data_IF_418052348866
#
_entry.id   IF_418052348866
#
_cell.length_a   1.000
_cell.length_b   1.000
_cell.length_c   1.000
_cell.angle_alpha   90.00
_cell.angle_beta   90.00
_cell.angle_gamma   90.00
#
_symmetry.space_group_name_H-M   'P 1'
#
loop_
_entity.id
_entity.type
_entity.pdbx_description
1 polymer ?
#
# COMPACT_ATOMS: atom_id res chain seq x y z
N UNK A 1 32.63 -5.28 -2.59
CA UNK A 1 31.15 -4.51 -3.28
C UNK A 1 30.87 -3.82 -2.42
N UNK A 2 30.67 -2.57 -2.68
CA UNK A 2 30.29 -1.46 -1.77
C UNK A 2 28.93 -1.27 -1.29
N UNK A 3 28.93 -0.91 0.10
CA UNK A 3 27.30 -1.12 0.97
C UNK A 3 26.12 -0.78 0.26
N UNK A 4 26.85 0.27 -0.46
CA UNK A 4 26.07 0.75 -1.30
C UNK A 4 24.78 0.01 -1.96
N UNK A 5 25.62 -0.88 -2.83
CA UNK A 5 24.34 -1.61 -3.48
C UNK A 5 23.62 -2.40 -2.89
N UNK A 6 24.24 -3.11 -2.06
CA UNK A 6 23.41 -3.60 -1.20
C UNK A 6 22.05 -3.24 -0.12
N UNK A 7 22.50 -1.83 -0.02
CA UNK A 7 21.50 -1.22 0.50
C UNK A 7 20.33 -0.60 -0.97
N UNK A 8 20.76 -0.53 -2.18
CA UNK A 8 19.87 0.09 -3.32
C UNK A 8 19.72 -1.57 -3.88
N UNK A 9 19.84 -2.89 -3.64
CA UNK A 9 19.26 -3.90 -3.83
C UNK A 9 18.24 -4.23 -3.31
N UNK A 10 17.97 -3.95 -1.77
CA UNK A 10 16.88 -4.30 -1.03
C UNK A 10 15.93 -3.38 -0.68
N UNK A 11 16.18 -2.07 -1.20
CA UNK A 11 15.69 -0.53 -1.38
C UNK A 11 14.41 -0.76 -2.51
N UNK A 12 15.21 -1.79 -3.47
CA UNK A 12 14.04 -2.08 -4.69
C UNK A 12 13.27 -3.10 -4.43
N UNK A 13 13.51 -4.50 -3.48
CA UNK A 13 12.68 -4.88 -2.88
C UNK A 13 11.42 -3.88 -2.30
N UNK A 14 12.04 -3.51 -1.18
CA UNK A 14 10.81 -2.68 -0.31
C UNK A 14 10.02 -1.71 -1.19
N UNK A 15 11.06 -0.91 -2.01
CA UNK A 15 10.20 -0.16 -2.67
C UNK A 15 9.33 -0.70 -3.56
N UNK A 16 9.32 -2.14 -4.04
CA UNK A 16 8.51 -2.39 -4.67
C UNK A 16 6.97 -2.57 -3.50
N UNK A 17 6.91 -3.21 -2.78
CA UNK A 17 5.84 -3.34 -1.63
C UNK A 17 5.92 -1.48 -1.46
N UNK A 18 6.12 -1.32 -0.93
CA UNK A 18 5.52 0.24 -1.28
C UNK A 18 5.00 0.51 -2.00
N UNK A 19 5.22 0.60 -3.13
CA UNK A 19 4.72 0.76 -4.12
C UNK A 19 3.27 0.29 -4.60
N UNK A 20 3.30 -0.64 -4.44
CA UNK A 20 1.68 -1.36 -4.24
C UNK A 20 1.01 -1.37 -3.59
N UNK A 21 1.22 -1.15 -2.02
CA UNK A 21 0.79 -0.13 -0.92
C UNK A 21 0.34 1.07 -1.27
N UNK A 22 1.16 1.84 -1.85
CA UNK A 22 0.82 3.24 -2.21
C UNK A 22 0.08 3.69 -3.15
N UNK A 23 0.10 2.72 -3.96
CA UNK A 23 -1.02 2.91 -5.07
C UNK A 23 -2.15 2.74 -5.06
N UNK A 24 -2.70 1.76 -4.38
CA UNK A 24 -4.03 1.31 -3.75
C UNK A 24 -4.30 2.25 -3.10
N UNK A 25 -3.56 2.90 -2.26
CA UNK A 25 -4.14 4.06 -1.54
C UNK A 25 -4.57 5.04 -2.06
N UNK A 26 -3.23 5.68 -2.74
CA UNK A 26 -3.75 6.94 -3.92
C UNK A 26 -4.90 6.70 -4.76
N UNK A 27 -5.50 5.23 -5.51
CA UNK A 27 -6.59 5.09 -6.10
C UNK A 27 -7.48 5.75 -4.95
N UNK A 28 -7.65 4.51 -4.05
CA UNK A 28 -8.75 5.11 -2.79
C UNK A 28 -9.03 6.56 -2.53
N UNK A 29 -7.72 7.42 -2.39
CA UNK A 29 -7.83 8.81 -1.94
C UNK A 29 -8.60 9.59 -3.45
N UNK A 30 -8.43 9.21 -4.44
CA UNK A 30 -8.51 9.87 -5.86
C UNK A 30 -10.28 9.96 -5.91
N UNK A 31 -11.06 8.87 -5.81
CA UNK A 31 -12.25 9.14 -5.59
C UNK A 31 -12.88 9.49 -4.41
N UNK A 32 -12.17 9.20 -2.87
CA UNK A 32 -12.87 9.96 -1.74
C UNK A 32 -12.66 10.75 -1.22
N UNK A 33 -11.73 11.56 -1.01
CA UNK A 33 -10.59 12.45 -0.92
C UNK A 33 -10.80 12.51 0.93
N UNK A 34 -10.70 11.19 1.05
CA UNK A 34 -10.41 11.24 2.54
C UNK A 34 -9.22 10.19 2.87
N UNK A 35 -8.19 10.91 3.75
CA UNK A 35 -7.33 10.19 4.07
C UNK A 35 -7.52 8.96 5.41
N UNK A 36 -7.21 7.52 4.62
CA UNK A 36 -7.70 6.19 5.08
C UNK A 36 -6.37 5.36 6.15
N UNK A 37 -6.39 5.96 7.41
CA UNK A 37 -5.47 5.08 8.32
C UNK A 37 -6.06 3.71 8.90
N UNK A 38 -6.82 3.25 8.29
CA UNK A 38 -7.45 1.73 8.37
C UNK A 38 -6.93 1.03 7.00
N UNK A 39 -6.20 1.46 6.07
CA UNK A 39 -5.16 1.27 5.16
C UNK A 39 -4.20 0.18 5.48
N UNK A 40 -4.04 0.48 6.51
CA UNK A 40 -2.29 -0.11 7.03
C UNK A 40 -3.23 -1.72 7.93
N UNK A 41 -4.47 -1.66 8.69
CA UNK A 41 -5.10 -3.06 8.81
C UNK A 41 -5.60 -3.88 7.53
N UNK A 42 -5.59 -3.04 6.16
CA UNK A 42 -6.01 -4.41 5.07
C UNK A 42 -4.80 -5.07 4.75
N UNK A 43 -3.01 -4.20 5.37
CA UNK A 43 -2.28 -4.69 4.75
C UNK A 43 -2.09 -6.26 6.19
N UNK A 44 -2.37 -5.86 7.13
CA UNK A 44 -1.95 -6.90 8.30
C UNK A 44 -2.93 -7.84 8.23
N UNK A 45 -4.25 -7.64 8.11
CA UNK A 45 -5.17 -9.07 7.64
C UNK A 45 -4.79 -9.67 6.34
N UNK A 46 -4.15 -9.18 5.32
CA UNK A 46 -4.06 -10.03 4.20
C UNK A 46 -2.62 -10.38 4.59
N UNK A 47 -1.45 -10.03 5.42
CA UNK A 47 -0.66 -10.66 5.94
C UNK A 47 -0.67 -12.03 6.71
N UNK A 48 -1.40 -11.74 8.06
CA UNK A 48 -2.43 -13.24 8.75
C UNK A 48 -3.24 -14.08 7.71
N UNK A 49 -3.91 -13.45 6.50
CA UNK A 49 -4.85 -14.04 5.83
C UNK A 49 -3.70 -15.11 4.98
N UNK A 50 -2.68 -14.44 4.67
CA UNK A 50 -1.84 -15.56 4.05
C UNK A 50 -0.97 -16.42 4.65
N UNK A 51 -0.58 -16.02 5.70
CA UNK A 51 0.09 -17.08 7.06
C UNK A 51 -0.99 -17.94 7.60
N UNK A 52 -2.16 -17.86 7.72
CA UNK A 52 -3.13 -18.94 7.51
C UNK A 52 -3.09 -19.87 6.64
N UNK A 53 -2.93 -19.41 5.64
CA UNK A 53 -3.02 -20.62 4.49
C UNK A 53 -1.24 -21.04 4.26
N UNK A 54 -0.34 -20.58 4.39
CA UNK A 54 0.71 -20.54 4.76
C UNK A 54 1.37 -21.72 5.91
N UNK A 55 0.50 -22.16 6.95
CA UNK A 55 1.00 -23.41 7.58
C UNK A 55 0.06 -24.34 6.75
N UNK A 56 -0.95 -24.59 6.18
CA UNK A 56 -1.19 -25.58 5.48
C UNK A 56 -0.84 -25.99 3.98
N UNK A 57 -0.68 -24.73 3.47
CA UNK A 57 0.12 -25.21 1.81
C UNK A 57 1.85 -23.90 2.07
N UNK A 58 2.63 -24.59 0.66
CA UNK A 58 3.73 -23.77 0.65
C UNK A 58 3.54 -23.25 -0.99
N UNK A 59 2.23 -23.41 -1.35
CA UNK A 59 1.74 -22.90 -2.68
C UNK A 59 1.65 -21.10 -2.05
N UNK A 60 2.63 -20.26 -2.47
CA UNK A 60 2.59 -18.76 -2.58
C UNK A 60 1.68 -18.21 -3.52
N UNK A 61 0.86 -18.58 -4.72
CA UNK A 61 -0.07 -18.32 -5.45
C UNK A 61 -1.87 -18.32 -4.13
N UNK A 62 -1.50 -19.33 -3.77
CA UNK A 62 -3.08 -20.18 -3.14
C UNK A 62 -2.66 -18.61 -1.59
N UNK A 63 -1.28 -18.19 -1.24
CA UNK A 63 -1.28 -17.25 -0.35
C UNK A 63 -1.62 -15.97 -0.36
N UNK A 64 -0.90 -15.69 -1.49
CA UNK A 64 -1.65 -14.49 -1.93
C UNK A 64 -3.22 -14.14 -2.72
N UNK A 65 -3.77 -15.11 -3.41
CA UNK A 65 -5.01 -14.99 -3.30
C UNK A 65 -5.94 -14.82 -2.10
N UNK A 66 -5.28 -15.91 -1.42
CA UNK A 66 -6.57 -15.44 0.46
C UNK A 66 -5.96 -14.13 1.05
N UNK A 67 -4.64 -13.64 0.75
CA UNK A 67 -4.32 -11.81 1.08
C UNK A 67 -5.49 -10.86 0.29
N UNK A 68 -5.18 -11.22 -0.99
CA UNK A 68 -6.29 -10.42 -1.88
C UNK A 68 -7.64 -10.85 -1.52
N UNK A 69 -8.27 -11.85 -1.34
CA UNK A 69 -9.73 -12.07 -0.94
C UNK A 69 -10.23 -11.39 0.48
N UNK A 70 -8.92 -11.73 1.56
CA UNK A 70 -9.39 -11.12 3.01
C UNK A 70 -9.42 -9.81 3.10
N UNK A 71 -8.59 -8.80 2.32
CA UNK A 71 -7.81 -7.57 2.35
C UNK A 71 -9.30 -7.46 1.44
N UNK A 72 -9.83 -7.47 0.01
CA UNK A 72 -10.66 -6.75 -0.61
C UNK A 72 -12.22 -6.87 0.04
N UNK A 73 -12.43 -8.30 0.96
CA UNK A 73 -13.47 -8.32 1.75
C UNK A 73 -13.72 -7.27 2.93
N UNK A 74 -12.80 -7.13 3.46
CA UNK A 74 -12.40 -6.35 5.00
C UNK A 74 -12.91 -4.56 4.03
N UNK A 75 -11.71 -4.90 3.10
CA UNK A 75 -12.57 -3.09 2.24
C UNK A 75 -13.68 -2.78 1.57
N UNK A 76 -14.32 -3.99 1.61
CA UNK A 76 -15.89 -3.78 1.22
C UNK A 76 -16.63 -3.28 2.33
N UNK A 77 -16.61 -4.81 3.09
CA UNK A 77 -17.15 -4.50 4.53
C UNK A 77 -16.75 -2.72 5.07
N UNK A 78 -15.70 -2.13 5.55
CA UNK A 78 -15.20 -0.93 5.68
C UNK A 78 -16.33 -0.27 5.01
N UNK A 79 -16.16 0.59 3.49
CA UNK A 79 -16.97 0.86 2.82
C UNK A 79 -18.43 0.83 2.97
N UNK A 80 -18.88 -0.48 3.16
CA UNK A 80 -20.20 -0.61 2.76
C UNK A 80 -20.92 -0.07 4.06
N UNK A 81 -20.52 -0.78 5.13
CA UNK A 81 -21.15 -0.53 6.86
C UNK A 81 -20.35 0.52 7.62
N UNK A 82 -19.00 1.35 7.38
CA UNK A 82 -18.90 2.15 7.78
C UNK A 82 -18.70 3.47 7.26
N UNK A 83 -18.20 3.05 6.00
CA UNK A 83 -17.91 4.74 5.24
C UNK A 83 -19.20 5.26 4.44
N UNK A 84 -19.48 4.47 3.49
CA UNK A 84 -20.93 4.99 2.78
C UNK A 84 -22.07 5.58 3.93
N UNK A 85 -22.44 4.84 5.15
CA UNK A 85 -23.51 5.64 6.59
C UNK A 85 -23.47 6.73 6.55
N UNK A 86 -21.87 6.79 7.03
CA UNK A 86 -21.47 8.32 7.45
C UNK A 86 -21.61 9.56 6.57
N UNK A 87 -21.10 8.89 4.93
CA UNK A 87 -20.93 9.80 3.75
C UNK A 87 -22.55 10.09 3.74
N UNK A 88 -23.29 9.63 3.62
CA UNK A 88 -24.51 9.47 2.89
C UNK A 88 -25.45 10.75 4.07
N UNK A 89 -24.63 10.64 5.16
CA UNK A 89 -25.10 11.67 6.27
C UNK A 89 -24.48 12.78 6.04
N UNK A 90 -23.86 13.24 5.49
CA UNK A 90 -23.32 14.45 5.41
C UNK A 90 -21.78 14.06 6.15
N UNK A 91 -21.49 13.78 6.59
CA UNK A 91 -20.15 14.00 7.24
C UNK A 91 -18.58 14.06 6.96
N UNK A 92 -18.74 15.60 7.82
CA UNK A 92 -17.07 15.83 7.34
C UNK A 92 -15.70 15.00 7.32
N UNK A 93 -14.89 15.37 7.12
CA UNK A 93 -13.38 14.90 6.43
C UNK A 93 -13.26 14.37 8.20
N UNK A 94 -13.05 15.33 8.37
CA UNK A 94 -12.47 15.01 10.53
C UNK A 94 -13.43 13.67 10.41
N UNK A 95 -14.39 13.76 10.76
CA UNK A 95 -15.76 12.90 11.11
C UNK A 95 -15.32 11.28 10.61
N UNK A 96 -14.81 11.38 9.50
CA UNK A 96 -14.39 9.86 8.17
C UNK A 96 -13.09 9.86 9.11
N UNK A 97 -12.42 10.84 8.99
CA UNK A 97 -10.82 10.48 9.69
C UNK A 97 -10.56 9.96 10.86
N UNK A 98 -12.08 10.04 12.00
CA UNK A 98 -11.80 9.49 12.68
C UNK A 98 -12.27 8.32 12.89
N UNK A 99 -13.21 7.79 12.26
CA UNK A 99 -13.86 6.63 11.46
C UNK A 99 -12.47 5.94 10.90
N UNK A 100 -12.04 6.18 10.51
CA UNK A 100 -10.92 5.10 9.83
C UNK A 100 -9.68 4.42 10.80
N UNK A 101 -9.35 6.04 11.84
CA UNK A 101 -8.25 5.26 12.93
C UNK A 101 -9.52 4.48 13.99
N UNK A 102 -10.78 4.52 14.29
CA UNK A 102 -11.62 3.60 14.90
C UNK A 102 -11.60 2.59 14.69
N UNK A 103 -11.94 2.18 13.17
CA UNK A 103 -11.50 0.92 12.49
C UNK A 103 -10.16 0.33 12.45
N UNK A 104 -9.41 0.83 12.33
CA UNK A 104 -7.94 0.34 12.76
C UNK A 104 -7.86 -0.20 14.30
N UNK A 105 -8.43 0.71 15.29
CA UNK A 105 -8.22 0.20 16.56
C UNK A 105 -9.09 -1.44 16.80
N UNK A 106 -10.01 -1.19 16.20
CA UNK A 106 -11.34 -2.57 16.58
C UNK A 106 -10.25 -3.82 15.64
N UNK A 107 -9.55 -3.46 14.13
CA UNK A 107 -9.03 -4.60 13.75
C UNK A 107 -7.78 -5.17 14.47
N UNK A 108 -7.12 -4.37 14.77
CA UNK A 108 -5.57 -4.09 15.43
C UNK A 108 -6.12 -5.48 16.87
N UNK A 109 -6.82 -5.01 17.91
CA UNK A 109 -7.49 -5.54 18.99
C UNK A 109 -7.75 -7.14 18.50
N UNK A 110 -8.56 -7.06 17.21
CA UNK A 110 -9.25 -7.84 16.96
C UNK A 110 -8.55 -9.57 16.89
N UNK A 111 -7.20 -8.64 16.20
CA UNK A 111 -6.08 -9.54 15.34
C UNK A 111 -5.30 -10.04 16.61
N UNK A 112 -5.05 -9.06 17.59
CA UNK A 112 -4.63 -9.30 18.68
C UNK A 112 -5.48 -10.14 19.65
N UNK A 113 -6.66 -10.52 20.30
CA UNK A 113 -7.66 -11.29 20.47
C UNK A 113 -7.23 -13.02 19.89
N UNK A 114 -7.32 -12.70 18.48
CA UNK A 114 -7.22 -14.39 17.94
C UNK A 114 -5.81 -14.41 18.04
N UNK A 115 -4.45 -14.05 17.61
CA UNK A 115 -3.07 -14.42 17.32
C UNK A 115 -2.41 -14.11 18.83
N UNK A 116 -3.56 -13.55 19.59
CA UNK A 116 -2.16 -13.04 21.67
C UNK A 116 -0.98 -12.53 21.08
N UNK A 117 -1.40 -11.12 20.02
CA UNK A 117 -0.21 -9.91 20.18
C UNK A 117 0.88 -10.57 20.21
N UNK A 118 1.30 -12.27 20.11
CA UNK A 118 2.92 -12.29 19.69
C UNK A 118 3.67 -11.71 18.68
N UNK A 119 4.65 -12.50 18.59
CA UNK A 119 5.43 -12.66 17.18
C UNK A 119 4.89 -13.54 16.52
N UNK A 120 4.48 -13.61 15.35
CA UNK A 120 4.31 -14.62 14.16
C UNK A 120 5.38 -14.66 13.06
N UNK A 121 5.92 -15.86 12.98
CA UNK A 121 6.81 -15.97 12.29
C UNK A 121 6.21 -16.89 10.69
N UNK A 122 6.54 -15.93 9.93
CA UNK A 122 6.13 -16.36 8.15
C UNK A 122 6.87 -18.15 7.71
N UNK A 123 5.93 -19.09 7.58
CA UNK A 123 7.11 -19.83 7.40
C UNK A 123 7.78 -19.42 5.72
N UNK A 124 9.02 -19.56 5.77
CA UNK A 124 9.34 -19.06 4.42
C UNK A 124 10.73 -20.30 4.87
N UNK A 125 10.88 -20.41 3.50
CA UNK A 125 12.05 -21.31 3.26
C UNK A 125 13.43 -21.05 3.48
N UNK A 126 14.32 -20.82 4.05
CA UNK A 126 15.63 -20.84 3.53
C UNK A 126 15.97 -20.41 2.68
N UNK A 127 16.11 -19.45 1.83
CA UNK A 127 16.46 -19.08 0.12
C UNK A 127 17.79 -19.05 0.58
N UNK A 128 18.07 -19.55 -0.91
CA UNK A 128 19.99 -19.32 -1.32
C UNK A 128 20.03 -17.89 -1.76
N UNK A 129 21.05 -16.97 -1.64
CA UNK A 129 21.06 -15.98 -2.07
C UNK A 129 21.62 -15.85 -3.82
N UNK A 130 20.79 -15.54 -4.76
CA UNK A 130 21.65 -15.29 -6.01
C UNK A 130 22.11 -14.13 -6.35
N UNK A 131 23.41 -14.22 -6.87
CA UNK A 131 23.83 -12.85 -7.37
C UNK A 131 23.56 -12.46 -8.51
N UNK A 132 22.84 -11.82 -8.78
CA UNK A 132 22.66 -10.70 -10.12
C UNK A 132 23.41 -9.77 -10.34
N UNK A 133 24.12 -9.65 -11.13
CA UNK A 133 25.42 -8.41 -11.20
C UNK A 133 25.68 -7.95 -9.95
N UNK A 134 25.72 -6.79 -9.42
CA UNK A 134 26.13 -6.22 -8.14
C UNK A 134 25.76 -6.55 -6.97
N UNK A 135 24.34 -6.83 -6.81
CA UNK A 135 23.09 -7.30 -6.30
C UNK A 135 23.04 -8.91 -5.43
N UNK A 136 22.70 -9.04 -4.55
CA UNK A 136 22.40 -10.31 -3.89
C UNK A 136 20.80 -10.33 -3.70
N UNK A 137 20.48 -10.97 -4.02
CA UNK A 137 18.86 -11.17 -3.83
C UNK A 137 18.31 -12.92 -3.74
N UNK A 138 17.48 -12.66 -2.35
CA UNK A 138 17.11 -14.21 -2.28
C UNK A 138 15.86 -14.72 -3.48
N UNK A 139 15.36 -15.83 -3.50
CA UNK A 139 14.54 -16.25 -4.11
C UNK A 139 13.22 -15.40 -3.74
N UNK A 140 13.20 -15.44 -2.41
CA UNK A 140 12.22 -14.93 -2.20
C UNK A 140 12.04 -12.62 -2.36
N UNK A 141 13.47 -12.36 -2.58
CA UNK A 141 13.03 -10.91 -2.84
C UNK A 141 12.60 -10.69 -4.38
N UNK A 142 12.80 -11.85 -5.50
CA UNK A 142 12.90 -11.76 -6.88
C UNK A 142 11.35 -12.16 -7.19
N UNK A 143 10.76 -12.66 -5.97
CA UNK A 143 9.20 -13.42 -6.55
C UNK A 143 8.28 -12.07 -5.75
N UNK A 144 9.14 -11.62 -5.02
CA UNK A 144 8.21 -10.60 -4.19
C UNK A 144 7.92 -9.43 -4.76
N UNK A 145 9.73 -8.81 -5.53
CA UNK A 145 9.57 -7.79 -6.82
C UNK A 145 8.51 -8.07 -7.91
N UNK A 146 8.89 -9.62 -8.19
CA UNK A 146 7.87 -9.61 -9.93
C UNK A 146 6.63 -9.63 -9.04
N UNK A 147 6.18 -10.16 -8.00
CA UNK A 147 4.85 -10.41 -7.55
C UNK A 147 3.99 -8.43 -7.82
N UNK A 148 4.94 -8.03 -6.97
CA UNK A 148 4.38 -6.65 -6.80
C UNK A 148 4.04 -5.80 -8.34
N UNK A 149 5.43 -6.23 -9.02
CA UNK A 149 5.49 -5.28 -10.86
C UNK A 149 3.78 -6.00 -11.41
N UNK A 150 4.21 -7.12 -11.38
CA UNK A 150 2.33 -7.93 -12.16
C UNK A 150 1.59 -7.24 -11.43
N UNK A 151 1.30 -6.97 -10.36
CA UNK A 151 0.12 -6.22 -9.91
C UNK A 151 0.37 -5.24 -9.97
N UNK A 152 1.38 -4.34 -10.02
CA UNK A 152 1.49 -3.13 -10.60
C UNK A 152 0.57 -2.81 -12.25
N UNK A 153 1.16 -3.64 -12.94
CA UNK A 153 0.86 -3.41 -14.48
C UNK A 153 -0.96 -4.09 -14.04
N UNK A 154 -1.05 -5.14 -14.04
CA UNK A 154 -2.25 -5.56 -13.36
C UNK A 154 -3.62 -4.17 -13.34
N UNK A 155 -3.04 -3.30 -12.61
CA UNK A 155 -3.80 -2.14 -11.95
C UNK A 155 -3.58 -1.14 -12.92
N UNK A 156 -2.13 -1.16 -13.53
CA UNK A 156 -2.17 0.07 -14.55
C UNK A 156 -3.13 -0.37 -15.90
N UNK A 157 -3.00 -1.51 -16.11
CA UNK A 157 -3.86 -1.77 -17.45
C UNK A 157 -5.44 -1.87 -16.90
N UNK A 158 -6.20 -2.54 -15.73
CA UNK A 158 -7.05 -2.15 -14.86
C UNK A 158 -8.00 -0.84 -15.39
N UNK A 159 -6.81 0.23 -15.11
CA UNK A 159 -7.35 1.85 -14.92
C UNK A 159 -6.82 2.41 -15.89
N UNK A 160 -6.20 2.17 -17.13
CA UNK A 160 -5.92 2.76 -18.87
C UNK A 160 -6.77 2.22 -19.11
N UNK A 161 -7.20 0.96 -19.50
CA UNK A 161 -7.79 0.13 -20.56
C UNK A 161 -9.59 -0.09 -20.25
N UNK A 162 -10.06 -0.19 -19.16
CA UNK A 162 -10.89 -0.75 -18.77
C UNK A 162 -12.24 -0.14 -18.75
N UNK A 163 -13.27 -0.41 -18.63
CA UNK A 163 -14.86 1.10 -18.71
C UNK A 163 -14.76 1.49 -16.96
N UNK A 164 -14.56 0.55 -15.88
CA UNK A 164 -14.05 1.07 -14.70
C UNK A 164 -13.32 1.89 -14.58
N UNK A 165 -11.69 2.19 -15.41
CA UNK A 165 -11.34 2.86 -15.07
C UNK A 165 -11.13 4.54 -15.43
N UNK A 166 -11.42 4.13 -16.78
CA UNK A 166 -12.29 5.66 -17.51
C UNK A 166 -13.56 6.36 -16.55
N UNK A 167 -14.50 5.58 -15.89
CA UNK A 167 -15.40 5.78 -14.58
C UNK A 167 -14.74 6.45 -13.57
N UNK A 168 -13.40 5.69 -13.01
CA UNK A 168 -13.01 6.22 -11.63
C UNK A 168 -12.57 7.22 -12.10
N UNK A 169 -11.79 7.80 -13.11
CA UNK A 169 -11.25 9.07 -13.54
C UNK A 169 -11.91 10.00 -13.41
N UNK A 170 -13.40 10.03 -14.51
CA UNK A 170 -14.42 11.19 -14.30
C UNK A 170 -15.17 11.29 -12.98
N UNK A 171 -15.12 10.21 -11.76
CA UNK A 171 -15.76 10.10 -10.51
C UNK A 171 -14.91 11.32 -9.29
N UNK A 172 -13.04 10.51 -9.95
CA UNK A 172 -12.12 11.58 -9.45
C UNK A 172 -12.01 12.92 -9.32
N UNK A 173 -12.12 13.56 -10.99
CA UNK A 173 -12.44 14.56 -11.42
C UNK A 173 -13.29 15.38 -10.51
N UNK A 174 -14.74 14.62 -11.33
CA UNK A 174 -16.06 15.69 -10.51
C UNK A 174 -17.12 14.44 -10.66
N UNK A 175 -17.09 14.50 -9.08
CA UNK A 175 -18.20 13.11 -8.56
C UNK A 175 -19.67 13.81 -9.33
N UNK A 176 -20.45 15.09 -9.34
CA UNK A 176 -21.65 15.54 -9.63
C UNK A 176 -21.51 15.46 -11.11
N UNK A 177 -20.69 15.62 -11.96
CA UNK A 177 -20.68 15.54 -13.29
C UNK A 177 -20.64 14.50 -13.96
N UNK A 178 -19.89 13.43 -12.89
CA UNK A 178 -19.98 12.17 -13.60
C UNK A 178 -21.11 11.31 -13.66
N UNK A 179 -22.35 11.98 -12.39
CA UNK A 179 -23.17 11.68 -11.62
C UNK A 179 -24.32 11.88 -12.88
N UNK A 180 -24.08 13.21 -13.67
CA UNK A 180 -24.83 13.67 -14.72
C UNK A 180 -24.72 13.04 -15.87
N UNK A 181 -23.80 12.10 -16.14
CA UNK A 181 -23.56 10.98 -17.39
C UNK A 181 -24.07 10.44 -17.68
N UNK A 182 -24.65 9.64 -16.03
CA UNK A 182 -25.02 8.48 -15.88
C UNK A 182 -23.84 7.39 -15.31
N UNK A 183 -23.05 7.85 -15.11
CA UNK A 183 -21.93 7.22 -13.59
C UNK A 183 -22.38 7.22 -12.48
N UNK A 184 -22.56 5.73 -12.35
CA UNK A 184 -22.94 5.24 -10.97
C UNK A 184 -21.65 5.50 -10.00
N UNK A 185 -21.53 6.67 -9.43
CA UNK A 185 -20.24 6.78 -8.41
C UNK A 185 -20.29 6.20 -7.49
N UNK A 186 -21.30 5.94 -6.80
CA UNK A 186 -21.22 5.11 -5.62
C UNK A 186 -20.66 3.61 -5.68
N UNK A 187 -21.06 2.87 -7.00
CA UNK A 187 -20.01 2.06 -7.58
C UNK A 187 -18.88 1.73 -7.82
N UNK A 188 -18.36 3.07 -8.47
CA UNK A 188 -17.01 3.06 -8.62
C UNK A 188 -16.01 2.84 -7.27
N UNK A 189 -16.63 3.78 -6.09
CA UNK A 189 -15.98 4.21 -5.13
C UNK A 189 -16.26 2.22 -4.62
N UNK A 190 -17.41 2.17 -4.49
CA UNK A 190 -17.22 0.37 -3.65
C UNK A 190 -16.08 -0.21 -4.26
N UNK A 191 -15.94 -0.41 -5.84
CA UNK A 191 -15.17 -1.57 -6.66
C UNK A 191 -13.80 -0.49 -6.24
N UNK A 192 -13.65 0.54 -6.07
CA UNK A 192 -11.98 1.14 -6.26
C UNK A 192 -11.55 0.77 -4.14
N UNK A 193 -12.76 0.37 -2.93
CA UNK A 193 -12.01 -0.03 -2.49
C UNK A 193 -11.89 -1.33 -2.12
N UNK A 194 -12.45 -2.32 -2.53
CA UNK A 194 -12.34 -4.02 -3.26
C UNK A 194 -11.21 -3.56 -4.03
N UNK A 195 -10.53 -3.42 -4.87
CA UNK A 195 -9.32 -2.96 -5.71
C UNK A 195 -8.43 -2.64 -4.33
N UNK A 196 -8.18 -1.30 -3.59
CA UNK A 196 -7.28 -1.37 -2.79
C UNK A 196 -6.78 -2.09 -1.54
N UNK A 197 -8.41 -2.71 -1.21
CA UNK A 197 -8.00 -3.60 -0.06
C UNK A 197 -7.36 -5.06 -0.23
N UNK A 198 -7.76 -5.23 -1.55
CA UNK A 198 -6.78 -6.20 -2.73
C UNK A 198 -5.78 -6.24 -2.71
N UNK A 199 -5.17 -5.29 -3.39
CA UNK A 199 -3.76 -4.86 -3.76
C UNK A 199 -2.98 -4.50 -1.85
N UNK A 200 -4.08 -3.75 -0.91
CA UNK A 200 -3.15 -3.62 0.54
C UNK A 200 -3.12 -4.93 0.88
N UNK A 201 -3.72 -5.77 0.85
CA UNK A 201 -3.43 -7.41 1.36
C UNK A 201 -2.31 -7.55 0.76
N UNK A 202 -2.17 -7.60 -0.45
CA UNK A 202 -1.04 -8.78 -1.25
C UNK A 202 -0.16 -7.88 -0.92
N UNK A 203 0.21 -6.64 -0.62
CA UNK A 203 1.30 -5.57 -0.62
C UNK A 203 1.85 -6.25 0.98
N UNK A 204 1.11 -6.73 2.03
CA UNK A 204 0.56 -7.21 3.51
C UNK A 204 1.36 -8.35 3.38
N UNK A 205 1.23 -9.42 2.89
CA UNK A 205 1.75 -10.20 2.44
C UNK A 205 3.08 -10.37 2.15
N UNK A 206 3.28 -9.66 1.37
CA UNK A 206 5.36 -9.51 0.90
C UNK A 206 5.71 -8.97 1.68
N UNK A 207 4.92 -8.04 2.44
CA UNK A 207 5.83 -7.31 3.71
C UNK A 207 6.35 -8.36 4.86
N UNK A 208 5.12 -9.06 4.84
CA UNK A 208 5.22 -10.06 6.16
C UNK A 208 6.72 -11.08 5.72
N UNK A 209 6.35 -11.46 4.36
CA UNK A 209 7.45 -12.79 3.50
C UNK A 209 8.69 -11.89 3.76
N UNK A 210 9.06 -10.41 3.78
CA UNK A 210 10.49 -9.90 3.58
C UNK A 210 10.68 -9.88 5.18
N UNK A 211 9.72 -9.13 6.09
CA UNK A 211 10.11 -9.74 7.37
C UNK A 211 10.47 -10.51 8.31
N UNK A 212 9.91 -11.64 7.92
CA UNK A 212 9.60 -13.20 8.40
C UNK A 212 9.07 -13.36 9.45
N UNK A 213 8.72 -12.16 10.34
CA UNK A 213 8.09 -12.17 11.58
C UNK A 213 7.80 -10.80 11.83
N UNK A 214 6.10 -11.27 12.07
CA UNK A 214 5.37 -9.89 12.02
C UNK A 214 4.49 -9.93 13.91
N UNK A 215 3.87 -9.02 13.78
CA UNK A 215 2.78 -8.65 14.84
C UNK A 215 1.57 -7.72 14.35
N UNK A 216 0.47 -7.94 14.94
CA UNK A 216 -0.73 -7.44 14.59
C UNK A 216 -0.34 -5.93 14.37
N UNK A 217 0.12 -5.25 14.71
CA UNK A 217 0.40 -4.21 14.54
C UNK A 217 1.82 -3.80 13.02
N UNK A 218 1.61 -4.68 12.34
CA UNK A 218 2.65 -4.83 11.15
C UNK A 218 2.33 -3.25 10.41
N UNK A 219 1.03 -3.83 9.95
CA UNK A 219 0.39 -2.47 8.82
C UNK A 219 -0.07 -1.63 9.58
N UNK A 220 0.52 -1.22 10.80
CA UNK A 220 -0.48 0.12 11.50
C UNK A 220 1.08 1.17 11.30
N UNK A 221 2.17 0.60 11.74
CA UNK A 221 3.98 1.23 11.37
C UNK A 221 4.37 0.95 10.34
N UNK A 222 3.77 0.04 9.15
CA UNK A 222 4.18 0.43 8.04
C UNK A 222 2.96 1.39 7.35
N UNK A 223 1.92 1.83 7.55
CA UNK A 223 1.23 3.00 7.11
C UNK A 223 1.68 3.96 6.95
N UNK A 224 2.57 4.13 8.28
CA UNK A 224 3.31 5.97 8.04
C UNK A 224 4.52 5.73 6.65
N UNK A 225 4.86 4.64 7.07
CA UNK A 225 5.92 4.70 5.11
C UNK A 225 5.62 5.06 3.77
N UNK A 226 4.20 3.97 3.97
CA UNK A 226 3.04 4.99 2.67
C UNK A 226 2.79 5.62 2.81
N UNK A 227 2.53 6.30 3.72
CA UNK A 227 2.29 8.19 3.39
C UNK A 227 2.63 8.81 3.20
N UNK A 228 4.39 8.79 3.49
CA UNK A 228 5.25 9.32 3.35
C UNK A 228 5.63 9.17 1.92
N UNK A 229 5.91 8.07 1.00
CA UNK A 229 5.96 7.53 -0.41
C UNK A 229 4.51 7.99 -1.26
N UNK A 230 3.81 8.38 -0.61
CA UNK A 230 1.89 8.69 -1.72
C UNK A 230 2.09 10.23 -1.18
N UNK A 231 2.63 11.02 0.15
CA UNK A 231 3.17 12.63 -0.16
C UNK A 231 3.61 13.17 -1.14
N UNK A 232 5.07 12.38 -0.74
CA UNK A 232 6.45 12.72 -1.84
C UNK A 232 6.12 12.34 -3.35
N UNK A 233 5.67 11.46 -3.39
CA UNK A 233 4.90 11.06 -5.27
C UNK A 233 4.16 11.90 -5.53
N UNK A 234 3.10 12.70 -4.77
CA UNK A 234 1.67 13.49 -4.94
C UNK A 234 0.58 12.49 -4.74
N UNK A 235 0.01 12.54 -3.55
CA UNK A 235 -1.17 12.02 -3.55
C UNK A 235 -2.83 11.86 -4.45
N UNK A 236 -2.90 10.43 -4.38
CA UNK A 236 -4.15 10.23 -5.69
C UNK A 236 -3.64 10.66 -7.34
N UNK A 237 -1.97 10.65 -7.41
CA UNK A 237 -1.62 9.97 -8.41
C UNK A 237 -0.75 8.65 -8.71
N UNK A 238 -1.40 8.23 -9.27
CA UNK A 238 -0.81 6.54 -9.52
C UNK A 238 0.94 6.68 -9.91
N UNK A 239 1.07 7.08 -11.01
CA UNK A 239 2.44 6.97 -11.38
C UNK A 239 3.36 8.01 -10.06
N UNK A 240 2.77 8.91 -9.30
CA UNK A 240 3.35 9.27 -8.25
C UNK A 240 3.70 8.58 -7.20
N UNK A 241 2.75 7.98 -7.02
CA UNK A 241 2.26 7.10 -5.68
C UNK A 241 3.85 5.77 -5.64
N UNK A 242 4.24 5.67 -7.42
CA UNK A 242 5.32 4.25 -7.52
C UNK A 242 6.43 5.67 -7.88
N UNK A 243 6.96 6.62 -8.39
CA UNK A 243 8.28 7.67 -7.91
C UNK A 243 8.84 7.90 -6.54
N UNK A 244 7.37 8.12 -5.74
CA UNK A 244 7.82 8.26 -4.33
C UNK A 244 7.85 7.31 -3.34
N UNK A 245 7.58 5.94 -3.21
CA UNK A 245 7.70 4.83 -3.11
C UNK A 245 9.21 3.99 -3.49
N UNK A 246 9.86 4.15 -4.70
CA UNK A 246 10.95 3.98 -5.03
C UNK A 246 12.19 5.02 -4.29
N UNK A 247 11.81 6.08 -4.04
CA UNK A 247 12.40 7.10 -3.67
C UNK A 247 12.51 6.84 -2.29
N UNK A 248 11.86 6.50 -1.21
CA UNK A 248 11.38 6.60 -0.16
C UNK A 248 11.84 5.02 0.03
N UNK A 249 11.42 3.71 -0.27
CA UNK A 249 12.15 2.45 -0.26
C UNK A 249 13.56 2.85 -0.36
N UNK A 250 14.28 3.04 -1.43
CA UNK A 250 15.59 2.80 -1.46
C UNK A 250 16.19 3.82 -0.50
N UNK A 251 16.32 4.75 0.06
CA UNK A 251 16.44 6.37 0.52
C UNK A 251 16.50 5.24 2.24
N UNK A 252 15.66 4.81 3.02
CA UNK A 252 15.44 3.98 3.72
C UNK A 252 16.14 2.63 3.96
N UNK A 253 16.41 1.44 2.96
CA UNK A 253 17.92 0.81 3.00
C UNK A 253 18.92 1.48 2.82
N UNK A 254 19.15 2.03 1.64
CA UNK A 254 20.80 2.87 1.82
C UNK A 254 21.14 3.32 2.95
N UNK A 255 20.23 4.07 3.82
CA UNK A 255 20.32 4.61 4.85
C UNK A 255 20.79 3.63 6.15
N UNK A 256 19.90 2.59 6.07
CA UNK A 256 20.07 1.60 7.08
C UNK A 256 21.35 0.49 6.88
N UNK A 257 22.19 1.10 6.36
CA UNK A 257 23.28 0.30 5.79
C UNK A 257 24.48 1.33 6.49
N UNK A 258 24.29 2.37 6.73
CA UNK A 258 25.08 3.66 7.22
C UNK A 258 25.14 3.79 8.77
N UNK A 259 23.70 3.72 8.87
CA UNK A 259 22.39 4.38 10.21
C UNK A 259 21.81 2.80 10.85
N UNK A 260 22.16 2.99 12.34
CA UNK A 260 21.18 1.77 12.96
C UNK A 260 19.77 1.29 12.00
N UNK A 261 19.76 -0.08 11.55
CA UNK A 261 18.04 -0.38 11.27
C UNK A 261 16.91 0.26 11.92
N UNK A 262 17.15 0.36 13.04
CA UNK A 262 15.59 1.25 13.89
C UNK A 262 15.57 2.37 13.34
N UNK A 263 16.59 3.07 12.62
CA UNK A 263 16.49 4.82 12.62
C UNK A 263 15.63 4.26 10.74
N UNK A 264 15.16 3.24 9.88
CA UNK A 264 14.78 3.31 8.65
C UNK A 264 13.71 4.13 8.56
N UNK A 265 12.57 4.17 9.58
CA UNK A 265 11.29 4.88 9.05
C UNK A 265 11.42 6.28 9.58
N UNK A 266 12.43 6.45 10.31
CA UNK A 266 12.73 7.81 10.58
C UNK A 266 13.41 8.99 9.15
N UNK A 267 13.92 7.99 8.44
CA UNK A 267 14.48 8.38 7.39
C UNK A 267 13.42 8.63 5.93
N UNK A 268 12.49 7.69 6.19
CA UNK A 268 10.93 8.03 5.75
C UNK A 268 10.55 9.36 5.87
N UNK A 269 10.48 9.59 7.24
CA UNK A 269 9.41 11.13 7.65
C UNK A 269 10.50 11.94 7.23
N UNK A 270 12.07 12.05 7.33
CA UNK A 270 12.56 12.98 7.34
C UNK A 270 12.87 13.69 5.50
N UNK A 271 12.60 12.79 4.88
CA UNK A 271 12.26 12.47 3.19
C UNK A 271 11.18 13.31 2.91
N UNK A 272 10.02 12.92 3.98
CA UNK A 272 8.51 13.54 3.61
C UNK A 272 8.56 15.54 4.23
N UNK A 273 9.52 15.24 5.15
CA UNK A 273 9.56 16.75 5.21
C UNK A 273 10.12 18.13 4.48
N UNK A 274 11.44 16.74 4.32
CA UNK A 274 11.99 17.48 3.15
C UNK A 274 11.68 18.26 1.59
N UNK A 275 10.56 17.27 1.18
CA UNK A 275 9.71 16.88 -0.10
C UNK A 275 8.53 18.11 0.12
N UNK A 276 7.92 17.99 1.47
CA UNK A 276 7.01 19.15 1.60
C UNK A 276 7.71 20.69 1.80
N UNK A 277 9.02 20.56 2.48
CA UNK A 277 9.53 22.33 2.71
C UNK A 277 9.53 22.60 1.31
N UNK A 278 10.28 21.89 -0.02
CA UNK A 278 10.86 22.15 -0.87
C UNK A 278 9.42 22.07 -2.00
N UNK A 279 8.06 21.18 -2.00
CA UNK A 279 7.41 20.79 -3.09
C UNK A 279 6.23 20.16 -2.07
N UNK A 280 5.23 21.05 -1.89
CA UNK A 280 4.25 20.73 -1.09
C UNK A 280 3.20 19.57 -1.70
N UNK A 281 3.07 20.13 -3.23
CA UNK A 281 2.33 19.32 -3.84
C UNK A 281 2.59 17.96 -4.15
N UNK A 282 4.01 17.17 -3.93
CA UNK A 282 4.70 16.45 -4.43
C UNK A 282 5.24 16.61 -5.63
N UNK A 283 6.75 15.39 -5.83
CA UNK A 283 7.61 15.76 -7.01
C UNK A 283 6.48 15.30 -8.80
N UNK A 284 5.90 14.65 -8.61
CA UNK A 284 5.30 14.26 -9.68
C UNK A 284 3.86 15.66 -10.66
N UNK A 285 3.37 15.96 -8.91
CA UNK A 285 2.50 16.57 -9.53
C UNK A 285 2.95 17.98 -10.19
N UNK A 286 4.27 18.20 -9.49
CA UNK A 286 4.97 19.56 -9.26
C UNK A 286 5.54 19.68 -11.29
N UNK A 287 6.04 18.32 -11.79
CA UNK A 287 6.12 18.29 -12.93
C UNK A 287 4.86 18.57 -14.34
N UNK A 288 3.60 17.83 -13.73
CA UNK A 288 2.47 18.06 -14.77
C UNK A 288 2.39 19.39 -15.15
N UNK A 289 2.49 20.22 -13.93
CA UNK A 289 2.20 21.48 -14.57
C UNK A 289 3.15 22.47 -15.17
N UNK A 290 4.00 21.66 -15.21
CA UNK A 290 5.12 22.59 -15.66
C UNK A 290 4.66 22.52 -17.65
N UNK A 291 4.59 21.29 -17.97
CA UNK A 291 4.10 20.64 -19.56
C UNK A 291 2.75 21.60 -19.67
N UNK A 292 2.15 22.21 -19.14
CA UNK A 292 0.59 22.97 -19.52
C UNK A 292 0.99 24.54 -19.84
N UNK A 293 2.11 24.95 -19.45
CA UNK A 293 2.10 26.41 -19.50
C UNK A 293 3.43 25.94 -20.96
#
# INVERSE_FOLDING_TARGET
>A
MSLFFIGVGSGLVTAAIIALSTVGMSLQYSVTRTINFAHGELMTIGAYAAYVVARHSSNVLLQGAAAVAVGAALAWAFNRLLFRPFTRRGAGALTLFVLTIAASLIVQNVLEAIFSGNFVNYPSSASAAYRVGPFRWTLTDILTMAAAVVALLALHFTIRRTKFGKAQRAVADDVTLARTTGVRAHQIVDLTWVIDGGVAGLSGMLLALQVGSFTPSLGFTFLLVVFSAAIVGGIGQMYGAVAGALIVGVVMEVSAVYIPPDYKETMAFLILIVVLLLRPQGIVAALSERTVR
#
